data_IF_825801728149
#
_entry.id   IF_825801728149
#
_cell.length_a   1.000
_cell.length_b   1.000
_cell.length_c   1.000
_cell.angle_alpha   90.00
_cell.angle_beta   90.00
_cell.angle_gamma   90.00
#
_symmetry.space_group_name_H-M   'P 1'
#
loop_
_entity.id
_entity.type
_entity.pdbx_description
1 polymer ?
#
# COMPACT_ATOMS: atom_id res chain seq x y z
N UNK A 1 8.93 8.76 -26.23
CA UNK A 1 9.86 8.46 -24.96
C UNK A 1 8.41 8.04 -23.60
N UNK A 2 7.63 9.29 -24.06
CA UNK A 2 6.59 8.65 -23.20
C UNK A 2 5.76 7.59 -23.56
N UNK A 3 5.54 7.17 -24.83
CA UNK A 3 4.82 6.38 -25.25
C UNK A 3 5.23 5.02 -24.66
N UNK A 4 6.69 4.87 -23.90
CA UNK A 4 6.94 3.16 -23.72
C UNK A 4 6.90 3.81 -22.07
N UNK A 5 6.09 4.72 -21.57
CA UNK A 5 5.81 4.54 -19.95
C UNK A 5 4.33 3.57 -19.98
N UNK A 6 4.20 3.06 -18.89
CA UNK A 6 2.56 2.39 -18.50
C UNK A 6 1.07 3.64 -18.51
N UNK A 7 0.23 3.11 -19.08
CA UNK A 7 -0.53 4.95 -19.11
C UNK A 7 -0.57 5.19 -17.24
N UNK A 8 -0.63 4.02 -17.07
CA UNK A 8 -0.98 3.72 -15.37
C UNK A 8 0.12 5.11 -14.23
N UNK A 9 1.56 4.60 -14.88
CA UNK A 9 2.56 5.26 -14.06
C UNK A 9 2.04 6.82 -14.63
N UNK A 10 1.65 7.29 -16.12
CA UNK A 10 1.60 8.39 -16.74
C UNK A 10 0.35 9.12 -16.04
N UNK A 11 -0.55 8.57 -15.95
CA UNK A 11 -1.60 9.23 -14.95
C UNK A 11 -1.69 9.63 -13.76
N UNK A 12 -0.46 9.10 -12.91
CA UNK A 12 0.22 9.75 -11.02
C UNK A 12 0.95 10.73 -11.73
N UNK A 13 1.15 11.01 -12.90
CA UNK A 13 2.23 12.26 -13.32
C UNK A 13 1.26 13.10 -14.39
N UNK A 14 0.18 12.94 -14.48
CA UNK A 14 -1.07 13.87 -14.96
C UNK A 14 -1.76 14.91 -14.54
N UNK A 15 -1.78 15.61 -14.84
CA UNK A 15 -3.07 17.00 -14.20
C UNK A 15 -3.73 17.71 -15.48
N UNK A 16 -5.02 17.11 -15.69
CA UNK A 16 -5.98 17.96 -16.76
C UNK A 16 -5.49 17.31 -17.93
N UNK A 17 -4.55 16.22 -18.80
CA UNK A 17 -4.13 15.76 -19.21
C UNK A 17 -3.02 16.87 -19.82
N UNK A 18 -2.45 16.83 -19.25
CA UNK A 18 -0.65 17.51 -18.77
C UNK A 18 -0.02 16.97 -18.20
N UNK A 19 1.22 16.34 -18.43
CA UNK A 19 2.12 15.77 -17.73
C UNK A 19 3.21 16.74 -17.05
N UNK A 20 3.76 16.43 -15.75
CA UNK A 20 4.30 17.62 -14.65
C UNK A 20 5.52 16.64 -14.21
N UNK A 21 5.45 15.46 -14.38
CA UNK A 21 6.33 14.68 -13.82
C UNK A 21 6.84 13.47 -14.69
N UNK A 22 7.86 13.26 -14.08
CA UNK A 22 8.31 11.31 -15.05
C UNK A 22 8.28 10.66 -13.97
N UNK A 23 7.79 9.11 -14.02
CA UNK A 23 7.74 8.21 -13.29
C UNK A 23 9.12 7.84 -12.50
N UNK A 24 9.51 7.71 -11.92
CA UNK A 24 10.80 6.89 -11.25
C UNK A 24 11.05 5.77 -11.18
N UNK A 25 9.96 4.94 -10.20
CA UNK A 25 9.62 3.68 -10.39
C UNK A 25 8.00 3.99 -9.40
N UNK A 26 7.82 2.56 -9.68
CA UNK A 26 6.67 1.89 -9.72
C UNK A 26 5.78 0.89 -8.44
N UNK A 27 5.08 1.08 -7.80
CA UNK A 27 4.78 0.03 -6.95
C UNK A 27 3.18 -0.79 -6.63
N UNK A 28 2.78 -1.59 -5.91
CA UNK A 28 1.55 -1.79 -5.43
C UNK A 28 1.75 -2.60 -4.12
N UNK A 29 0.52 -2.23 -3.58
CA UNK A 29 0.55 -3.62 -2.09
C UNK A 29 0.25 -4.82 -2.30
N UNK A 30 0.53 -5.74 -1.29
CA UNK A 30 0.58 -7.03 -1.81
C UNK A 30 0.54 -7.56 -0.02
N UNK A 31 0.16 -8.85 -0.06
CA UNK A 31 0.40 -9.34 1.49
C UNK A 31 1.81 -9.97 1.39
N UNK A 32 2.28 -10.14 2.87
CA UNK A 32 3.45 -11.06 2.75
C UNK A 32 2.35 -12.20 3.85
N UNK A 33 3.12 -12.98 3.59
CA UNK A 33 2.76 -13.76 4.72
C UNK A 33 3.89 -14.74 5.29
N UNK A 34 4.18 -15.57 6.38
CA UNK A 34 4.97 -16.03 6.70
C UNK A 34 4.76 -17.53 6.80
N UNK A 35 5.25 -18.40 5.31
CA UNK A 35 4.83 -19.80 5.45
C UNK A 35 5.04 -20.46 6.68
N UNK A 36 6.04 -20.68 7.40
CA UNK A 36 6.23 -21.70 8.78
C UNK A 36 4.85 -21.10 10.21
N UNK A 37 4.64 -20.10 10.11
CA UNK A 37 3.64 -19.54 10.89
C UNK A 37 2.56 -20.49 10.25
N UNK A 38 1.64 -19.71 9.28
CA UNK A 38 0.65 -20.22 8.42
C UNK A 38 0.63 -21.93 8.40
N UNK A 39 1.63 -22.47 8.07
CA UNK A 39 1.82 -24.30 8.22
C UNK A 39 1.67 -25.01 9.58
N UNK A 40 2.16 -24.45 10.85
CA UNK A 40 2.26 -24.84 12.10
C UNK A 40 0.78 -24.29 12.50
N UNK A 41 -0.08 -23.68 11.78
CA UNK A 41 -1.31 -23.19 12.18
C UNK A 41 -1.95 -24.22 11.67
N UNK A 42 -1.75 -25.03 10.43
CA UNK A 42 -2.69 -25.55 9.58
C UNK A 42 -3.59 -24.81 8.63
N UNK A 43 -3.44 -23.75 8.48
CA UNK A 43 -3.80 -22.51 7.50
C UNK A 43 -3.14 -22.37 6.27
N UNK A 44 -4.51 -22.46 5.33
CA UNK A 44 -3.85 -21.87 3.82
C UNK A 44 -3.71 -20.55 3.99
N UNK A 45 -2.94 -20.00 2.89
CA UNK A 45 -3.32 -18.31 2.43
C UNK A 45 -4.51 -17.74 2.15
N UNK A 46 -5.13 -17.11 2.52
CA UNK A 46 -6.44 -16.57 2.91
C UNK A 46 -6.65 -16.19 1.24
N UNK A 47 -7.99 -16.22 0.93
CA UNK A 47 -8.01 -15.53 -0.36
C UNK A 47 -8.92 -14.34 -0.16
N UNK A 48 -10.04 -14.17 0.51
CA UNK A 48 -10.62 -13.51 0.95
C UNK A 48 -10.49 -13.04 2.74
N UNK A 49 -11.89 -11.66 3.38
CA UNK A 49 -11.43 -11.10 4.16
C UNK A 49 -11.58 -12.24 5.48
N UNK A 50 -13.03 -12.93 4.95
CA UNK A 50 -13.81 -14.02 5.89
C UNK A 50 -12.85 -15.01 6.44
N UNK A 51 -11.45 -15.53 5.74
CA UNK A 51 -10.10 -16.29 5.72
C UNK A 51 -9.28 -15.78 6.05
N UNK A 52 -9.14 -14.56 5.53
CA UNK A 52 -8.08 -13.34 6.31
C UNK A 52 -8.16 -13.00 8.02
N UNK A 53 -9.30 -12.87 8.56
CA UNK A 53 -9.80 -12.83 9.57
C UNK A 53 -9.64 -14.27 10.30
N UNK A 54 -9.94 -15.60 9.96
CA UNK A 54 -9.95 -16.55 10.90
C UNK A 54 -8.09 -17.29 10.72
N UNK A 55 -7.58 -16.86 9.82
CA UNK A 55 -6.08 -16.93 9.82
C UNK A 55 -5.66 -15.99 10.99
N UNK A 56 -6.07 -14.85 10.70
CA UNK A 56 -4.94 -13.60 11.63
C UNK A 56 -5.42 -14.47 12.70
N UNK A 57 -6.75 -14.87 13.44
CA UNK A 57 -7.29 -15.18 14.52
C UNK A 57 -6.46 -16.52 15.26
N UNK A 58 -6.38 -17.04 14.65
CA UNK A 58 -5.73 -19.24 14.59
C UNK A 58 -4.41 -18.45 14.99
N UNK A 59 -3.69 -18.16 14.23
CA UNK A 59 -1.92 -18.08 14.18
C UNK A 59 -1.70 -16.65 15.86
N UNK A 60 -2.83 -16.04 16.12
CA UNK A 60 -1.80 -14.72 16.98
C UNK A 60 -2.38 -15.90 18.28
N UNK A 61 -1.35 -15.36 19.05
CA UNK A 61 -0.73 -15.32 20.60
C UNK A 61 -0.40 -14.57 21.28
N UNK A 62 0.71 -14.51 22.47
CA UNK A 62 0.67 -13.58 23.43
C UNK A 62 2.05 -13.13 22.21
N UNK A 63 2.84 -13.81 21.68
CA UNK A 63 4.28 -13.61 20.78
C UNK A 63 4.15 -12.97 19.53
N UNK A 64 2.99 -13.45 18.55
CA UNK A 64 2.67 -13.33 16.87
C UNK A 64 1.22 -12.76 16.87
N UNK A 65 1.49 -11.90 16.26
CA UNK A 65 -0.04 -11.34 15.84
C UNK A 65 -0.55 -11.95 14.36
N UNK A 66 -1.59 -11.96 14.09
CA UNK A 66 -2.19 -12.98 12.67
C UNK A 66 -1.79 -11.59 11.92
N UNK A 67 -2.01 -9.99 12.34
CA UNK A 67 -1.78 -8.95 10.99
C UNK A 67 -1.61 -7.40 12.18
N UNK A 68 -0.65 -6.88 11.20
CA UNK A 68 -0.16 -5.56 11.49
C UNK A 68 -0.50 -4.50 10.35
N UNK A 69 -1.06 -3.28 10.83
CA UNK A 69 -1.20 -1.84 9.69
C UNK A 69 -0.87 -1.03 10.66
N UNK A 70 0.21 -0.26 9.88
CA UNK A 70 0.00 1.20 10.60
C UNK A 70 -0.89 2.39 10.08
N UNK A 71 -1.06 3.14 11.22
CA UNK A 71 -2.07 4.33 11.10
C UNK A 71 -1.61 5.16 11.91
N UNK A 72 -0.27 5.38 11.43
CA UNK A 72 0.46 6.60 11.51
C UNK A 72 0.34 7.79 10.29
N UNK A 73 -0.03 9.12 10.92
CA UNK A 73 -0.58 10.37 10.02
C UNK A 73 0.95 10.61 8.76
N UNK A 74 0.36 9.81 7.45
CA UNK A 74 1.15 9.58 6.78
C UNK A 74 0.61 8.93 5.73
N UNK A 75 1.19 9.04 4.34
CA UNK A 75 0.58 8.55 3.41
C UNK A 75 0.75 6.63 3.38
N UNK A 76 2.05 6.06 3.86
CA UNK A 76 1.72 4.88 4.43
C UNK A 76 0.56 4.12 4.57
N UNK A 77 -0.19 4.82 5.83
CA UNK A 77 -1.14 4.14 6.49
C UNK A 77 -2.37 3.83 5.13
N UNK A 78 -2.43 4.96 4.58
CA UNK A 78 -3.13 4.69 3.47
C UNK A 78 -2.74 3.76 2.11
N UNK A 79 -1.49 3.73 1.72
CA UNK A 79 -1.28 2.65 0.55
C UNK A 79 -1.63 1.39 1.41
N UNK A 80 -1.60 1.43 2.66
CA UNK A 80 -2.18 -0.24 3.01
C UNK A 80 -3.57 -0.20 3.47
N UNK A 81 -4.39 1.12 3.93
CA UNK A 81 -5.61 0.86 3.97
C UNK A 81 -7.03 0.90 2.94
N UNK A 82 -6.15 1.83 2.12
CA UNK A 82 -7.19 1.40 1.17
C UNK A 82 -7.58 0.54 0.52
N UNK A 83 -6.64 -0.54 -0.43
CA UNK A 83 -7.14 -1.78 -0.79
C UNK A 83 -7.92 -2.30 0.22
N UNK A 84 -8.25 -2.53 1.57
CA UNK A 84 -9.33 -2.68 2.40
C UNK A 84 -10.65 -1.98 1.83
N UNK A 85 -10.36 -0.77 2.21
CA UNK A 85 -11.74 0.11 2.02
C UNK A 85 -12.41 -0.48 0.41
N UNK A 86 -11.63 -0.65 -0.56
CA UNK A 86 -12.33 0.07 -2.08
C UNK A 86 -12.48 -1.56 -2.17
N UNK A 87 -11.89 -2.65 -1.39
CA UNK A 87 -12.46 -4.11 -1.49
C UNK A 87 -14.20 -4.29 -0.96
N UNK A 88 -14.18 -4.00 -0.04
CA UNK A 88 -15.34 -4.03 0.72
C UNK A 88 -16.56 -2.72 0.01
N UNK A 89 -16.48 -2.13 -1.09
CA UNK A 89 -16.79 -1.41 -1.71
C UNK A 89 -17.31 0.46 -1.14
N UNK A 90 -16.04 0.03 -0.41
CA UNK A 90 -15.88 1.43 -0.06
C UNK A 90 -15.27 2.57 -0.88
N UNK A 91 -15.94 3.90 -0.04
CA UNK A 91 -15.29 5.16 -0.88
C UNK A 91 -14.46 6.09 0.25
N UNK A 92 -13.57 6.99 -0.38
CA UNK A 92 -13.13 7.98 0.64
C UNK A 92 -14.22 8.94 0.85
N UNK A 93 -14.88 9.45 0.22
CA UNK A 93 -16.15 10.37 0.19
C UNK A 93 -16.99 10.23 0.69
N UNK A 94 -17.12 8.90 1.22
CA UNK A 94 -18.81 8.20 2.06
C UNK A 94 -18.35 7.40 2.86
N UNK A 95 -17.33 7.66 3.81
CA UNK A 95 -16.73 6.62 4.78
C UNK A 95 -17.73 6.15 6.00
N UNK A 96 -18.52 7.31 5.87
CA UNK A 96 -19.94 7.27 7.09
C UNK A 96 -21.21 6.53 6.52
N UNK A 97 -21.14 6.09 5.29
CA UNK A 97 -22.38 5.03 5.02
C UNK A 97 -21.82 3.85 5.20
N UNK A 98 -23.28 3.08 5.17
CA UNK A 98 -23.24 1.26 5.67
C UNK A 98 -22.23 0.52 4.76
N UNK A 99 -21.92 0.64 3.87
CA UNK A 99 -20.39 -0.04 2.87
C UNK A 99 -19.09 1.16 3.19
N UNK A 100 -19.14 1.97 3.21
CA UNK A 100 -17.83 3.03 3.88
C UNK A 100 -16.95 2.33 5.30
N UNK A 101 -18.27 2.54 6.22
CA UNK A 101 -17.35 2.33 7.51
C UNK A 101 -17.36 0.65 7.64
N UNK A 102 -17.61 -0.24 6.71
CA UNK A 102 -16.62 -1.80 6.80
C UNK A 102 -15.38 -2.20 7.11
N UNK A 103 -14.79 -1.18 5.84
CA UNK A 103 -13.24 -1.72 6.08
C UNK A 103 -12.67 -0.86 8.10
N UNK A 104 -13.11 -0.22 8.28
CA UNK A 104 -12.91 0.28 9.49
C UNK A 104 -13.42 -0.60 10.49
N UNK A 105 -14.62 -0.79 10.78
CA UNK A 105 -14.79 -1.60 11.68
C UNK A 105 -14.59 -3.01 11.68
N UNK A 106 -14.14 -3.76 10.45
CA UNK A 106 -13.22 -4.79 9.79
C UNK A 106 -11.84 -4.81 10.89
N UNK A 107 -11.23 -4.21 10.62
CA UNK A 107 -9.60 -3.59 11.95
C UNK A 107 -9.89 -3.49 13.12
N UNK A 108 -11.29 -2.75 13.42
CA UNK A 108 -11.45 -2.56 14.62
C UNK A 108 -12.09 -4.02 15.14
N UNK A 109 -12.84 -4.60 14.68
CA UNK A 109 -12.64 -6.42 15.16
C UNK A 109 -11.69 -6.77 15.56
N UNK A 110 -11.09 -7.05 14.24
CA UNK A 110 -9.57 -7.49 14.76
C UNK A 110 -8.85 -7.50 15.89
N UNK A 111 -8.77 -6.20 15.84
CA UNK A 111 -8.22 -5.53 17.08
C UNK A 111 -8.81 -5.54 18.62
N UNK A 112 -9.84 -6.00 18.44
CA UNK A 112 -11.06 -6.52 19.60
C UNK A 112 -10.18 -7.90 20.06
N UNK A 113 -10.49 -8.77 19.33
CA UNK A 113 -10.59 -10.34 18.96
C UNK A 113 -8.39 -10.39 19.47
N UNK A 114 -7.58 -9.07 19.29
CA UNK A 114 -6.18 -9.46 19.54
C UNK A 114 -5.70 -10.17 18.65
N UNK A 115 -5.75 -10.34 17.15
CA UNK A 115 -5.35 -10.66 16.14
C UNK A 115 -5.02 -9.48 15.20
N UNK A 116 -5.23 -8.24 15.31
CA UNK A 116 -4.35 -7.35 14.85
C UNK A 116 -3.96 -6.59 16.19
N UNK A 117 -2.28 -6.02 15.55
CA UNK A 117 -1.27 -5.54 16.37
C UNK A 117 -1.75 -4.06 16.79
N UNK A 118 -2.49 -3.99 18.07
CA UNK A 118 -2.58 -2.26 17.99
C UNK A 118 -1.47 -1.23 18.74
N UNK A 119 -0.19 -1.76 18.38
CA UNK A 119 0.97 -1.62 19.04
C UNK A 119 1.76 -1.05 17.35
N UNK A 120 1.21 -1.81 16.57
CA UNK A 120 1.15 -1.48 15.39
C UNK A 120 1.07 -0.40 14.22
N UNK A 121 -0.11 0.41 15.03
CA UNK A 121 -0.87 1.91 14.90
C UNK A 121 0.56 2.95 14.80
N UNK A 122 1.44 2.31 15.59
CA UNK A 122 2.43 3.53 15.47
C UNK A 122 4.34 3.40 14.79
N UNK A 123 3.52 2.50 14.16
CA UNK A 123 4.72 1.66 13.53
C UNK A 123 4.80 2.35 11.91
N UNK A 124 6.18 2.99 11.53
CA UNK A 124 6.25 2.38 9.90
C UNK A 124 5.77 1.55 9.27
N UNK A 125 5.61 1.30 7.77
CA UNK A 125 6.00 0.02 6.78
C UNK A 125 7.56 -0.21 7.08
N UNK A 126 8.85 0.32 7.12
CA UNK A 126 9.63 -0.48 7.94
C UNK A 126 9.64 -1.12 9.61
N UNK A 127 9.30 -0.56 10.28
CA UNK A 127 8.86 -1.16 11.35
C UNK A 127 7.90 -2.31 11.34
N UNK A 128 7.35 -2.05 10.58
CA UNK A 128 5.94 -3.16 10.09
C UNK A 128 7.12 -4.60 9.36
N UNK A 129 7.88 -4.34 8.88
CA UNK A 129 9.01 -5.06 8.00
C UNK A 129 10.04 -5.77 8.81
N UNK A 130 9.98 -4.82 9.64
CA UNK A 130 11.54 -5.41 11.01
C UNK A 130 10.12 -6.33 11.94
N UNK A 131 9.60 -6.47 12.47
CA UNK A 131 8.79 -6.87 13.09
C UNK A 131 8.16 -8.53 12.29
N UNK A 132 7.99 -8.46 11.33
CA UNK A 132 7.50 -9.62 9.93
C UNK A 132 8.78 -10.40 9.99
N UNK A 133 10.01 -10.20 10.05
CA UNK A 133 11.25 -10.08 9.72
C UNK A 133 11.77 -11.37 11.11
N UNK A 134 11.65 -10.39 12.37
CA UNK A 134 11.91 -11.27 13.40
C UNK A 134 10.30 -12.58 13.94
N UNK A 135 9.75 -12.81 12.69
CA UNK A 135 8.33 -13.51 13.14
C UNK A 135 7.50 -13.22 13.90
N UNK A 136 7.14 -12.26 13.95
CA UNK A 136 6.34 -11.52 15.32
C UNK A 136 4.72 -10.79 14.73
N UNK A 137 4.82 -11.43 13.44
CA UNK A 137 3.45 -10.98 12.56
C UNK A 137 3.58 -11.87 11.65
N UNK A 138 2.46 -12.19 11.66
CA UNK A 138 2.09 -13.86 10.41
C UNK A 138 2.21 -13.07 8.94
N UNK A 139 1.39 -12.12 9.13
CA UNK A 139 0.70 -10.96 7.31
C UNK A 139 0.97 -9.68 7.93
N UNK A 140 1.40 -8.93 6.83
CA UNK A 140 1.39 -7.49 6.63
C UNK A 140 0.79 -7.49 5.10
N UNK A 141 0.55 -6.10 4.83
CA UNK A 141 0.67 -5.57 3.59
C UNK A 141 1.87 -4.91 3.38
N UNK A 142 2.35 -5.01 2.40
CA UNK A 142 3.62 -4.17 1.58
C UNK A 142 3.96 -3.98 0.42
N UNK A 143 5.18 -3.17 0.02
CA UNK A 143 5.45 -3.38 -1.57
C UNK A 143 6.64 -4.30 -1.69
N UNK A 144 7.05 -4.09 -3.21
CA UNK A 144 7.64 -5.13 -3.80
C UNK A 144 9.56 -4.83 -2.51
N UNK A 145 9.61 -3.76 -2.54
CA UNK A 145 10.74 -2.84 -1.75
C UNK A 145 11.16 -3.17 -0.65
N UNK A 146 10.08 -4.30 -0.04
CA UNK A 146 10.26 -4.84 1.30
C UNK A 146 10.79 -6.29 1.26
N UNK A 147 10.81 -6.89 0.00
CA UNK A 147 11.44 -8.26 -0.27
C UNK A 147 12.79 -8.44 -0.13
N UNK A 148 13.75 -7.23 -0.51
CA UNK A 148 14.89 -7.58 -0.36
C UNK A 148 15.56 -7.18 0.95
N UNK A 149 14.57 -6.33 1.83
CA UNK A 149 14.83 -6.04 3.05
C UNK A 149 14.58 -7.10 4.38
N UNK A 150 13.38 -8.25 3.99
CA UNK A 150 13.20 -8.96 4.25
C UNK A 150 14.33 -10.33 4.16
N UNK A 151 14.65 -10.82 2.89
CA UNK A 151 15.42 -11.45 2.57
C UNK A 151 17.11 -11.34 3.17
N UNK A 152 17.61 -10.00 3.42
CA UNK A 152 19.05 -9.73 3.86
C UNK A 152 18.98 -9.87 5.42
N UNK A 153 17.45 -9.08 5.75
CA UNK A 153 16.99 -9.40 7.20
C UNK A 153 17.05 -10.59 8.46
N UNK A 154 16.53 -11.75 7.43
CA UNK A 154 16.43 -13.13 7.82
C UNK A 154 16.66 -13.81 6.46
N UNK A 155 17.89 -14.07 6.20
CA UNK A 155 17.82 -15.32 5.08
C UNK A 155 17.09 -17.05 5.35
N UNK A 156 16.97 -16.96 6.37
CA UNK A 156 16.37 -18.42 6.88
C UNK A 156 14.96 -18.18 6.99
N UNK A 157 14.09 -17.35 6.53
CA UNK A 157 12.86 -16.47 6.58
C UNK A 157 11.89 -17.14 5.56
N UNK A 158 11.35 -18.11 5.53
CA UNK A 158 10.55 -18.80 4.74
C UNK A 158 9.30 -17.68 4.41
N UNK A 159 9.03 -17.11 3.70
CA UNK A 159 7.44 -16.34 2.98
C UNK A 159 6.96 -16.58 1.82
N UNK A 160 5.74 -16.14 1.52
CA UNK A 160 5.07 -15.69 0.28
C UNK A 160 4.78 -14.09 0.22
N UNK A 161 4.91 -14.34 -0.94
CA UNK A 161 3.60 -13.04 -1.26
C UNK A 161 2.34 -13.41 -2.27
N UNK A 162 1.27 -12.93 -1.97
CA UNK A 162 -0.31 -12.92 -2.57
C UNK A 162 -0.46 -11.99 -2.86
N UNK A 163 -1.90 -11.80 -3.35
CA UNK A 163 -2.75 -10.67 -3.92
C UNK A 163 -3.47 -10.81 -2.38
N UNK A 164 -3.99 -9.31 -2.15
CA UNK A 164 -4.73 -8.94 -1.01
C UNK A 164 -5.64 -9.71 -1.15
N UNK A 165 -6.58 -10.41 -0.15
CA UNK A 165 -7.58 -11.39 0.07
C UNK A 165 -8.91 -10.64 0.29
N UNK A 166 -9.31 -9.92 -1.10
CA UNK A 166 -10.27 -9.35 -1.58
C UNK A 166 -11.07 -10.01 -2.26
N UNK A 167 -10.41 -11.53 -2.50
CA UNK A 167 -11.50 -12.09 -3.52
C UNK A 167 -11.41 -11.38 -5.31
N UNK A 168 -12.63 -11.48 -5.92
CA UNK A 168 -12.52 -11.28 -7.26
C UNK A 168 -13.45 -10.27 -7.67
N UNK A 169 -13.51 -8.94 -8.37
CA UNK A 169 -12.18 -8.42 -8.79
C UNK A 169 -10.92 -8.33 -7.07
N UNK A 170 -9.48 -8.96 -8.09
CA UNK A 170 -8.55 -8.17 -6.94
C UNK A 170 -8.50 -6.90 -7.23
N UNK A 171 -8.07 -6.18 -5.54
CA UNK A 171 -8.35 -4.23 -5.60
C UNK A 171 -6.66 -4.40 -4.77
N UNK A 172 -6.38 -3.65 -5.27
CA UNK A 172 -4.65 -3.00 -5.19
C UNK A 172 -4.12 -1.27 -5.28
N UNK A 173 -3.48 -0.88 -4.09
CA UNK A 173 -3.38 0.58 -4.27
C UNK A 173 -2.43 0.54 -5.49
N UNK A 174 -2.06 1.64 -6.43
CA UNK A 174 -0.83 1.88 -7.19
C UNK A 174 -0.27 3.16 -6.32
N UNK A 175 1.15 2.76 -6.27
CA UNK A 175 2.15 4.05 -5.91
C UNK A 175 3.38 3.80 -6.74
N UNK A 176 4.26 4.39 -6.06
CA UNK A 176 5.80 4.88 -6.64
C UNK A 176 5.86 6.08 -6.64
N UNK A 177 6.89 6.42 -7.40
CA UNK A 177 7.77 8.10 -7.09
C UNK A 177 8.07 8.69 -8.19
N UNK A 178 7.71 9.97 -8.25
CA UNK A 178 7.42 11.14 -9.13
C UNK A 178 8.31 11.61 -9.49
N UNK A 179 9.41 12.01 -10.18
CA UNK A 179 10.15 13.19 -10.57
C UNK A 179 9.57 14.64 -11.00
N UNK A 180 9.83 15.69 -10.81
CA UNK A 180 9.30 16.88 -11.51
C UNK A 180 10.38 17.97 -11.13
N UNK A 181 10.19 18.61 -11.94
CA UNK A 181 11.29 20.02 -12.30
C UNK A 181 10.74 21.15 -11.22
N UNK A 182 11.24 21.84 -10.97
CA UNK A 182 11.03 23.00 -10.06
C UNK A 182 11.47 24.11 -11.50
N UNK A 183 10.35 25.03 -11.73
CA UNK A 183 10.86 26.18 -12.89
C UNK A 183 11.84 27.34 -11.96
N UNK A 184 13.50 26.92 -12.08
CA UNK A 184 14.06 27.79 -11.43
C UNK A 184 15.69 27.76 -12.50
N UNK A 185 16.64 28.48 -12.24
CA UNK A 185 17.82 29.16 -12.75
C UNK A 185 18.51 27.61 -13.42
N UNK A 186 18.71 26.26 -12.41
CA UNK A 186 18.85 24.98 -12.66
C UNK A 186 17.73 23.89 -13.28
N UNK A 187 16.65 24.67 -13.86
CA UNK A 187 16.28 23.50 -14.69
C UNK A 187 16.41 22.58 -15.79
N UNK A 188 17.46 23.44 -16.92
CA UNK A 188 18.38 22.60 -17.93
C UNK A 188 18.90 21.66 -17.17
N UNK A 189 19.46 21.79 -16.39
CA UNK A 189 20.36 20.96 -15.45
C UNK A 189 19.57 20.15 -15.13
N UNK A 190 18.58 20.13 -14.63
CA UNK A 190 16.89 19.29 -13.58
C UNK A 190 16.67 18.65 -15.12
N UNK A 191 16.70 18.68 -15.96
CA UNK A 191 16.00 18.38 -17.01
C UNK A 191 16.88 17.02 -17.65
N UNK A 192 18.82 17.34 -17.75
CA UNK A 192 19.27 16.45 -18.24
C UNK A 192 19.49 15.43 -17.59
N UNK A 193 19.29 15.72 -16.29
CA UNK A 193 19.40 14.65 -15.17
C UNK A 193 17.99 13.86 -15.48
N UNK A 194 16.87 14.26 -15.57
CA UNK A 194 16.22 13.18 -15.96
C UNK A 194 15.92 12.77 -17.26
N UNK A 195 16.70 13.30 -18.29
CA UNK A 195 16.95 12.65 -19.62
C UNK A 195 17.88 10.98 -19.33
N UNK A 196 18.81 11.46 -18.56
CA UNK A 196 20.11 10.44 -18.26
C UNK A 196 19.48 9.36 -17.27
N UNK A 197 18.11 9.00 -16.59
CA UNK A 197 17.46 8.71 -15.56
C UNK A 197 16.60 7.86 -16.51
N UNK A 198 16.55 8.37 -17.59
CA UNK A 198 14.82 8.02 -18.52
C UNK A 198 16.00 6.84 -19.41
N UNK A 199 17.03 6.76 -19.63
CA UNK A 199 17.87 6.23 -20.33
C UNK A 199 17.44 4.44 -19.95
N UNK A 200 16.87 3.18 -20.90
CA UNK A 200 16.57 1.92 -20.40
C UNK A 200 17.58 1.21 -19.49
N UNK A 201 18.71 1.30 -19.66
CA UNK A 201 19.83 0.75 -18.79
C UNK A 201 19.96 1.33 -17.63
N UNK A 202 20.12 2.42 -17.61
CA UNK A 202 19.90 3.23 -15.97
C UNK A 202 18.75 3.12 -15.49
N UNK A 203 18.17 3.16 -16.20
CA UNK A 203 16.38 3.30 -15.16
C UNK A 203 16.40 1.28 -14.47
N UNK A 204 16.97 0.46 -15.57
CA UNK A 204 17.08 -0.81 -15.10
C UNK A 204 18.23 -0.92 -14.27
N UNK A 205 19.26 -0.41 -13.61
CA UNK A 205 19.97 -0.14 -12.73
C UNK A 205 19.63 -0.14 -11.72
N UNK A 206 18.92 1.36 -11.41
CA UNK A 206 18.16 1.82 -10.22
C UNK A 206 16.89 0.93 -9.64
N UNK A 207 16.01 0.69 -10.85
CA UNK A 207 14.77 0.13 -10.31
C UNK A 207 15.00 -1.43 -9.83
N UNK A 208 15.97 -2.19 -10.35
CA UNK A 208 16.83 -3.55 -9.88
C UNK A 208 17.02 -2.88 -8.51
N UNK A 209 18.63 -2.10 -7.83
CA UNK A 209 18.79 -1.78 -6.82
C UNK A 209 17.42 -1.22 -5.64
N UNK A 210 16.84 -0.41 -6.16
CA UNK A 210 15.65 -0.10 -5.61
C UNK A 210 14.55 -0.76 -5.14
N UNK A 211 14.24 -1.62 -5.66
CA UNK A 211 13.30 -2.89 -5.46
C UNK A 211 11.73 -2.53 -5.81
N UNK A 212 11.52 -1.04 -7.12
CA UNK A 212 10.79 -0.73 -7.40
C UNK A 212 10.34 -1.65 -8.60
N UNK A 213 9.09 -1.68 -9.49
CA UNK A 213 8.48 -2.19 -10.91
C UNK A 213 8.93 -0.93 -11.25
N UNK A 214 9.67 -1.28 -12.81
CA UNK A 214 9.84 -0.21 -13.67
C UNK A 214 8.49 0.41 -14.78
N UNK A 215 8.42 1.51 -14.46
CA UNK A 215 7.11 2.49 -14.83
C UNK A 215 7.26 2.19 -16.79
N UNK A 216 7.90 1.55 -17.11
CA UNK A 216 8.52 1.66 -18.71
C UNK A 216 7.80 -0.16 -19.12
N UNK A 217 6.55 -0.36 -19.25
CA UNK A 217 6.11 -1.85 -19.87
C UNK A 217 6.60 -2.64 -19.93
N UNK A 218 7.74 -2.47 -21.38
CA UNK A 218 8.72 -3.72 -21.80
C UNK A 218 9.61 -3.64 -20.79
N UNK A 219 10.45 -3.06 -20.05
CA UNK A 219 11.15 -3.27 -18.43
C UNK A 219 10.79 -4.30 -17.81
N UNK A 220 9.21 -3.76 -17.40
CA UNK A 220 8.56 -4.05 -16.42
C UNK A 220 8.53 -5.95 -16.63
N UNK A 221 7.71 -6.17 -17.88
CA UNK A 221 7.79 -7.62 -18.57
C UNK A 221 8.79 -8.10 -18.08
N UNK A 222 10.34 -7.76 -18.57
CA UNK A 222 11.50 -8.58 -18.19
C UNK A 222 11.68 -8.62 -16.67
N UNK A 223 11.63 -7.68 -15.54
CA UNK A 223 12.03 -7.55 -14.74
C UNK A 223 11.18 -9.33 -13.74
N UNK A 224 12.26 -9.59 -12.80
CA UNK A 224 11.81 -10.60 -11.86
C UNK A 224 11.33 -11.74 -12.65
N UNK A 225 12.18 -12.14 -14.05
CA UNK A 225 11.39 -13.70 -14.50
C UNK A 225 11.78 -14.52 -13.77
N UNK A 226 12.99 -14.80 -12.99
CA UNK A 226 13.39 -15.92 -11.73
C UNK A 226 12.90 -15.59 -10.27
N UNK A 227 12.29 -14.65 -10.19
CA UNK A 227 12.29 -14.31 -8.35
C UNK A 227 10.11 -14.33 -8.56
N UNK A 228 10.27 -15.28 -7.92
CA UNK A 228 8.26 -15.61 -7.81
C UNK A 228 7.28 -14.19 -7.11
N UNK A 229 8.30 -13.96 -5.72
CA UNK A 229 7.98 -12.83 -4.93
C UNK A 229 7.56 -11.77 -5.74
N UNK A 230 9.05 -11.02 -6.14
CA UNK A 230 8.77 -10.00 -6.69
C UNK A 230 7.89 -9.87 -8.26
N UNK A 231 8.11 -10.97 -9.18
CA UNK A 231 7.13 -11.50 -10.25
C UNK A 231 5.57 -11.29 -9.65
N UNK A 232 4.77 -11.55 -8.64
CA UNK A 232 3.82 -11.60 -8.04
C UNK A 232 3.43 -10.00 -8.42
N UNK A 233 4.01 -9.17 -7.79
CA UNK A 233 3.63 -7.83 -8.31
C UNK A 233 3.74 -6.83 -9.93
N UNK A 234 3.98 -7.86 -10.45
CA UNK A 234 3.47 -7.14 -12.28
C UNK A 234 2.82 -7.85 -12.35
N UNK A 235 2.31 -9.11 -12.09
CA UNK A 235 0.81 -9.26 -12.16
C UNK A 235 -0.35 -8.57 -11.30
N UNK A 236 0.03 -7.97 -10.08
CA UNK A 236 -1.27 -7.14 -9.12
C UNK A 236 -1.09 -5.79 -9.71
N UNK A 237 0.46 -5.35 -9.97
CA UNK A 237 0.22 -4.23 -10.72
C UNK A 237 -0.87 -3.55 -11.90
N UNK A 238 -1.31 -4.36 -12.81
CA UNK A 238 -2.16 -4.57 -13.73
C UNK A 238 -3.12 -4.42 -13.36
N UNK A 239 -3.82 -4.42 -11.71
CA UNK A 239 -5.18 -4.83 -11.45
C UNK A 239 -5.26 -3.11 -10.49
N UNK A 240 -3.78 -2.54 -10.39
CA UNK A 240 -4.10 -1.81 -8.65
C UNK A 240 -4.60 -0.16 -9.47
N UNK A 241 -5.51 0.18 -8.32
CA UNK A 241 -6.07 1.41 -8.16
C UNK A 241 -5.19 2.72 -8.07
N UNK A 242 -5.35 3.91 -8.69
CA UNK A 242 -4.79 4.95 -8.54
C UNK A 242 -5.35 5.77 -6.96
N UNK A 243 -4.91 6.24 -5.62
CA UNK A 243 -5.56 7.98 -5.49
C UNK A 243 -5.66 8.51 -6.08
N UNK A 244 -6.65 9.07 -5.39
CA UNK A 244 -7.24 10.40 -6.16
C UNK A 244 -6.11 11.58 -6.15
N UNK A 245 -5.70 12.31 -7.78
CA UNK A 245 -5.38 12.75 -7.69
C UNK A 245 -5.71 14.39 -7.48
N UNK A 246 -5.78 15.21 -6.58
CA UNK A 246 -6.07 16.25 -6.05
C UNK A 246 -5.17 16.84 -5.28
N UNK A 247 -5.29 18.44 -5.32
CA UNK A 247 -4.40 19.27 -4.34
C UNK A 247 -4.74 19.15 -2.87
N UNK A 248 -5.72 18.16 -2.71
CA UNK A 248 -6.63 17.90 -1.42
C UNK A 248 -6.23 17.05 -1.03
N UNK A 249 -5.21 16.10 -2.07
CA UNK A 249 -5.25 14.88 -1.45
C UNK A 249 -4.24 14.25 -0.22
N UNK A 250 -3.10 15.16 0.48
CA UNK A 250 -2.81 15.51 1.62
C UNK A 250 -4.01 15.40 2.90
N UNK A 251 -4.53 16.17 2.71
CA UNK A 251 -5.44 16.98 3.90
C UNK A 251 -6.31 15.43 4.34
N UNK A 252 -6.65 15.33 3.23
CA UNK A 252 -7.70 13.82 3.22
C UNK A 252 -7.20 12.68 3.52
N UNK A 253 -6.38 12.37 3.24
CA UNK A 253 -5.62 10.98 3.63
C UNK A 253 -4.80 11.06 4.72
N UNK A 254 -4.52 12.42 5.31
CA UNK A 254 -4.49 13.01 6.98
C UNK A 254 -5.52 12.22 7.65
N UNK A 255 -6.34 13.25 7.43
CA UNK A 255 -7.77 13.05 7.86
C UNK A 255 -8.35 11.19 8.08
N UNK A 256 -8.00 10.58 6.48
CA UNK A 256 -8.42 8.65 6.96
C UNK A 256 -7.24 8.10 7.50
N UNK A 257 -5.98 8.92 8.07
CA UNK A 257 -4.93 8.15 8.42
C UNK A 257 -5.21 8.39 10.30
N UNK A 258 -6.08 9.50 10.51
CA UNK A 258 -6.23 10.25 11.77
C UNK A 258 -7.41 9.33 12.35
N UNK A 259 -8.72 9.08 11.25
CA UNK A 259 -9.80 8.45 11.66
C UNK A 259 -9.68 6.99 11.74
N UNK A 260 -8.64 6.37 11.00
CA UNK A 260 -8.16 4.82 10.79
C UNK A 260 -7.99 4.84 12.79
N UNK A 261 -7.07 5.55 13.28
CA UNK A 261 -6.16 5.45 14.23
C UNK A 261 -7.23 5.99 15.46
N UNK A 262 -8.12 7.09 15.42
CA UNK A 262 -9.35 7.27 16.37
C UNK A 262 -9.65 6.01 16.76
N UNK A 263 -10.36 5.39 15.34
CA UNK A 263 -11.37 4.32 15.71
C UNK A 263 -10.81 3.02 16.42
N UNK A 264 -9.48 2.55 16.15
CA UNK A 264 -8.64 1.63 16.34
C UNK A 264 -8.17 2.09 17.98
N UNK A 265 -8.28 3.22 18.66
CA UNK A 265 -7.78 3.12 19.79
C UNK A 265 -8.64 3.27 21.14
N UNK A 266 -10.08 3.93 19.99
CA UNK A 266 -11.08 4.34 21.37
C UNK A 266 -12.28 3.69 20.94
N UNK A 267 -12.68 3.56 22.34
CA UNK A 267 -14.09 2.54 23.02
C UNK A 267 -15.52 3.40 22.04
N UNK A 268 -14.97 4.62 21.51
CA UNK A 268 -16.22 5.26 21.56
C UNK A 268 -16.93 5.01 20.15
N UNK A 269 -18.09 5.27 19.87
CA UNK A 269 -19.15 4.87 18.64
C UNK A 269 -18.59 5.40 17.62
N UNK A 270 -17.99 4.37 16.55
CA UNK A 270 -17.10 4.28 15.05
C UNK A 270 -18.45 5.60 14.17
N UNK A 271 -19.38 5.56 14.30
CA UNK A 271 -20.50 6.38 13.42
C UNK A 271 -19.90 7.44 13.93
N UNK A 272 -20.00 8.10 15.43
CA UNK A 272 -19.43 9.62 15.17
C UNK A 272 -18.28 9.77 15.04
N UNK A 273 -17.37 9.26 14.98
CA UNK A 273 -15.67 9.54 14.35
C UNK A 273 -15.61 9.56 12.95
N UNK A 274 -16.39 8.40 11.77
CA UNK A 274 -16.87 8.84 10.97
C UNK A 274 -17.60 9.74 10.41
N UNK A 275 -18.69 9.83 10.80
CA UNK A 275 -19.33 11.23 10.48
C UNK A 275 -18.67 12.52 10.42
N UNK A 276 -18.34 12.85 11.66
CA UNK A 276 -16.93 13.99 11.49
C UNK A 276 -15.73 14.04 10.84
N UNK A 277 -15.49 12.87 10.58
CA UNK A 277 -14.38 12.87 9.17
C UNK A 277 -14.96 12.99 7.51
N UNK A 278 -16.01 12.76 7.27
CA UNK A 278 -16.34 12.87 6.18
C UNK A 278 -17.26 13.98 6.26
N UNK A 279 -17.80 14.68 7.29
CA UNK A 279 -17.56 16.20 7.16
C UNK A 279 -16.45 16.87 6.92
N UNK A 280 -15.54 16.54 7.66
CA UNK A 280 -14.21 17.39 7.55
C UNK A 280 -13.45 16.95 5.61
N UNK A 281 -13.76 15.81 5.28
CA UNK A 281 -13.08 15.27 3.65
C UNK A 281 -13.96 16.45 2.79
N UNK A 282 -15.36 17.07 3.11
CA UNK A 282 -16.39 17.23 2.39
C UNK A 282 -16.36 18.50 2.17
N UNK A 283 -15.71 19.56 3.29
CA UNK A 283 -15.10 21.12 3.55
C UNK A 283 -13.72 20.99 2.68
N UNK A 284 -13.10 20.20 2.99
CA UNK A 284 -11.75 19.92 2.42
C UNK A 284 -12.05 20.35 0.90
N UNK A 285 -12.69 19.28 -0.24
CA UNK A 285 -13.33 19.60 -1.26
C UNK A 285 -13.66 20.44 -1.72
N UNK A 286 -14.55 21.52 -0.95
CA UNK A 286 -15.50 22.76 -1.07
C UNK A 286 -14.08 23.78 -1.54
N UNK A 287 -13.67 23.84 -0.40
CA UNK A 287 -12.20 25.56 -0.20
C UNK A 287 -11.60 25.64 -1.38
N UNK A 288 -11.87 24.70 -2.30
CA UNK A 288 -10.67 24.52 -3.46
C UNK A 288 -12.08 24.81 -5.00
N UNK A 289 -13.09 24.50 -5.04
CA UNK A 289 -13.79 24.73 -5.66
C UNK A 289 -14.59 26.25 -6.27
#
# INVERSE_FOLDING_TARGET
ELREYSEKALATCSVNGRIYGQPFGVNCTAMFYNKKILEKAGCKVPENWEEFKEVAEKVSDKTIKGFAITALQTEESMYEFLPILWSMGGDIHSINTATGQQAFLFLKEMEQEGSLSLQSISLTMGDLTNQFIKGKIAMMFNSSMAIDSIREGNPDLEFGVAAIPCGNPQVTVAGGEILAVADNENKEYAIQFLKFLADKKRMKEYIDEFGFLAPRQEIMQQQFENDKEKGTFIDLYQNARTREISRNWPQISLTLSDTLREILVNENDSQTILDKSAEKIESIGAENR
#
